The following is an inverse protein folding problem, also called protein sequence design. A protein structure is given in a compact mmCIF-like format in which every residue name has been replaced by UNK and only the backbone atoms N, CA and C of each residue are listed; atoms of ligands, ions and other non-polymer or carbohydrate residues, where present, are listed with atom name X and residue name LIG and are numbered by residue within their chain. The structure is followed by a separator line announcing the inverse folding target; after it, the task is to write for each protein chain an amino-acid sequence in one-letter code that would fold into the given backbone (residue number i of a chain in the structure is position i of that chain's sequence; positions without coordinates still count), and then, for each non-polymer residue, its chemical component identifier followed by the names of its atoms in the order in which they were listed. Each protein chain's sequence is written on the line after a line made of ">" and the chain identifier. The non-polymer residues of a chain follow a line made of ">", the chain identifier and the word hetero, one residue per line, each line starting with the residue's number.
data_IF_782849231307
#
_entry.id   IF_782849231307
#
_cell.length_a   1.000
_cell.length_b   1.000
_cell.length_c   1.000
_cell.angle_alpha   90.00
_cell.angle_beta   90.00
_cell.angle_gamma   90.00
#
_symmetry.space_group_name_H-M   'P 1'
#
loop_
_entity.id
_entity.type
_entity.pdbx_description
1 polymer ?
#
# COMPACT_ATOMS: atom_id res chain seq x y z
N UNK A 1 -8.66 11.55 -36.39
CA UNK A 1 -7.56 11.14 -35.59
C UNK A 1 -7.07 11.37 -34.81
N UNK A 2 -6.21 12.05 -35.15
CA UNK A 2 -5.28 13.34 -34.29
C UNK A 2 -6.37 13.78 -33.11
N UNK A 3 -7.40 14.50 -32.67
CA UNK A 3 -8.09 14.29 -31.46
C UNK A 3 -8.22 13.14 -30.51
N UNK A 4 -8.29 12.62 -31.30
CA UNK A 4 -8.69 10.98 -30.36
C UNK A 4 -7.58 10.45 -29.85
N UNK A 5 -6.25 10.49 -30.33
CA UNK A 5 -5.60 10.08 -29.54
C UNK A 5 -5.30 11.26 -28.50
N UNK A 6 -5.55 12.55 -28.78
CA UNK A 6 -5.32 13.68 -27.42
C UNK A 6 -6.34 13.14 -26.36
N UNK A 7 -7.47 12.81 -26.86
CA UNK A 7 -8.53 12.49 -25.72
C UNK A 7 -7.86 10.67 -24.87
N UNK A 8 -7.87 10.14 -25.54
CA UNK A 8 -6.85 8.90 -25.69
C UNK A 8 -5.97 9.01 -24.22
N UNK A 9 -4.98 9.85 -24.49
CA UNK A 9 -3.74 10.26 -23.69
C UNK A 9 -3.79 10.74 -22.27
N UNK A 10 -4.92 11.59 -22.33
CA UNK A 10 -5.68 12.37 -21.22
C UNK A 10 -6.21 11.44 -20.45
N UNK A 11 -7.23 10.51 -20.81
CA UNK A 11 -7.39 9.60 -19.75
C UNK A 11 -6.42 8.79 -18.96
N UNK A 12 -5.04 8.24 -19.56
CA UNK A 12 -4.60 7.44 -19.53
C UNK A 12 -3.96 7.91 -17.83
N UNK A 13 -3.79 9.52 -17.91
CA UNK A 13 -3.44 10.32 -16.62
C UNK A 13 -3.96 10.75 -15.55
N UNK A 14 -5.72 10.36 -15.85
CA UNK A 14 -6.53 10.21 -14.98
C UNK A 14 -6.73 9.05 -14.65
N UNK A 15 -6.24 8.13 -15.31
CA UNK A 15 -6.31 6.75 -13.60
C UNK A 15 -5.55 7.01 -12.76
N UNK A 16 -6.45 7.38 -11.71
CA UNK A 16 -5.85 6.99 -10.14
C UNK A 16 -4.90 5.68 -10.23
N UNK A 17 -3.80 5.78 -9.04
CA UNK A 17 -2.46 4.75 -9.30
C UNK A 17 -3.16 3.51 -8.05
N UNK A 18 -3.28 2.27 -8.98
CA UNK A 18 -4.32 1.20 -8.31
C UNK A 18 -3.41 0.16 -7.39
N UNK A 19 -2.08 1.26 -6.55
CA UNK A 19 -1.01 0.49 -6.12
C UNK A 19 -0.63 1.24 -4.34
N UNK A 20 -1.52 2.12 -3.72
CA UNK A 20 -1.68 2.36 -2.75
C UNK A 20 -3.08 1.54 -1.98
N UNK A 21 -3.01 0.25 -1.69
CA UNK A 21 -4.34 0.13 -0.47
C UNK A 21 -4.69 1.35 0.20
N UNK A 22 -5.45 2.34 0.11
CA UNK A 22 -5.95 3.05 1.09
C UNK A 22 -6.29 2.66 2.01
N UNK A 23 -5.60 2.97 3.55
CA UNK A 23 -5.58 2.61 5.41
C UNK A 23 -7.12 2.29 5.34
N UNK A 24 -7.66 1.17 5.76
CA UNK A 24 -8.84 0.54 6.31
C UNK A 24 -9.37 1.45 7.13
N UNK A 25 -10.63 2.04 6.64
CA UNK A 25 -11.11 3.07 7.95
C UNK A 25 -12.57 2.06 8.19
N UNK A 26 -12.25 1.77 9.58
CA UNK A 26 -13.34 0.78 10.55
C UNK A 26 -14.50 1.74 10.17
N UNK A 27 -14.56 2.61 9.75
CA UNK A 27 -15.97 3.14 10.18
C UNK A 27 -16.92 3.32 8.89
N UNK A 28 -16.39 3.22 7.80
CA UNK A 28 -16.40 3.30 6.59
C UNK A 28 -17.31 1.05 6.04
N UNK A 29 -16.98 0.55 7.11
CA UNK A 29 -17.19 -0.64 6.63
C UNK A 29 -18.17 -1.14 8.15
N UNK A 30 -19.34 -2.04 7.40
CA UNK A 30 -20.60 -2.32 7.89
C UNK A 30 -20.28 -2.86 9.17
N UNK A 31 -21.23 -2.37 10.51
CA UNK A 31 -20.20 -3.02 11.94
C UNK A 31 -20.34 -4.34 12.41
N UNK A 32 -21.04 -5.07 11.38
CA UNK A 32 -20.43 -6.96 11.34
C UNK A 32 -19.09 -6.95 10.89
N UNK A 33 -18.28 -6.23 10.44
CA UNK A 33 -16.97 -6.61 9.37
C UNK A 33 -15.88 -5.47 10.42
N UNK A 34 -16.34 -4.32 11.36
CA UNK A 34 -15.42 -3.83 11.77
C UNK A 34 -14.13 -4.31 12.68
N UNK A 35 -14.60 -5.20 13.64
CA UNK A 35 -12.91 -6.13 14.31
C UNK A 35 -12.46 -6.94 12.65
N UNK A 36 -12.69 -6.81 11.44
CA UNK A 36 -11.52 -7.53 10.81
C UNK A 36 -10.94 -6.40 10.13
N UNK A 37 -11.92 -5.05 9.61
CA UNK A 37 -11.36 -3.84 9.03
C UNK A 37 -10.20 -3.16 9.96
N UNK A 38 -10.03 -3.85 11.25
CA UNK A 38 -9.66 -2.90 12.20
C UNK A 38 -8.06 -4.05 12.20
N UNK A 39 -8.49 -5.47 12.49
CA UNK A 39 -7.35 -6.57 12.04
C UNK A 39 -6.32 -6.23 10.43
N UNK A 40 -7.28 -5.45 9.55
CA UNK A 40 -6.65 -5.51 8.09
C UNK A 40 -5.69 -3.87 8.49
N UNK A 41 -6.20 -2.71 9.24
CA UNK A 41 -5.86 -1.54 9.30
C UNK A 41 -4.25 -1.60 10.51
N UNK A 42 -4.20 -2.54 11.03
CA UNK A 42 -3.00 -2.82 11.71
C UNK A 42 -2.08 -3.51 11.55
N UNK A 43 -2.69 -4.54 9.89
CA UNK A 43 -1.44 -5.16 9.19
C UNK A 43 -1.25 -4.06 8.09
N UNK A 44 -1.90 -3.22 7.31
CA UNK A 44 -1.63 -1.92 6.59
C UNK A 44 -0.84 -1.13 7.25
N UNK A 45 -0.74 -0.83 8.64
CA UNK A 45 0.35 0.33 9.49
C UNK A 45 1.64 -0.68 9.27
N UNK A 46 1.78 -1.89 9.77
CA UNK A 46 2.59 -2.84 9.98
C UNK A 46 3.40 -2.26 8.56
N UNK A 47 2.86 -2.57 7.65
CA UNK A 47 3.60 -2.62 6.14
C UNK A 47 4.25 -1.47 5.48
N UNK A 48 3.41 -0.67 6.06
CA UNK A 48 3.58 1.01 5.44
C UNK A 48 5.24 1.67 6.40
N UNK A 49 4.75 1.39 7.43
CA UNK A 49 6.17 1.42 8.10
C UNK A 49 7.34 0.42 8.15
N UNK A 50 7.12 -0.57 7.56
CA UNK A 50 8.43 -1.02 6.52
C UNK A 50 9.01 -0.88 5.25
N UNK A 51 7.69 -0.27 4.79
CA UNK A 51 8.01 0.24 3.14
C UNK A 51 8.80 1.35 3.40
N UNK A 52 8.64 2.62 4.63
CA UNK A 52 9.26 3.56 4.91
C UNK A 52 10.61 3.59 5.16
N UNK A 53 10.41 2.82 6.08
CA UNK A 53 12.19 2.49 6.68
C UNK A 53 12.84 1.87 5.24
N UNK A 54 12.27 1.31 4.70
CA UNK A 54 13.10 0.69 3.41
C UNK A 54 13.24 2.05 2.39
N UNK A 55 12.56 2.85 2.57
CA UNK A 55 12.95 4.20 1.57
C UNK A 55 13.95 4.54 2.28
N UNK A 56 13.65 5.25 3.45
CA UNK A 56 14.64 6.06 4.23
C UNK A 56 16.21 5.13 4.33
N UNK A 57 16.41 3.74 4.21
CA UNK A 57 17.75 3.21 3.68
C UNK A 57 18.20 3.11 2.51
N UNK A 58 17.38 3.63 1.79
CA UNK A 58 17.50 3.64 0.00
C UNK A 58 17.70 2.02 -0.47
N UNK A 59 16.80 1.55 0.32
CA UNK A 59 17.21 0.24 -0.08
C UNK A 59 16.81 -0.38 -1.75
N UNK A 60 17.70 -1.02 -2.73
CA UNK A 60 17.85 -1.07 -4.50
C UNK A 60 16.54 -2.09 -3.91
N UNK A 61 15.64 -1.56 -5.37
CA UNK A 61 14.80 -2.20 -5.55
C UNK A 61 14.52 -3.98 -5.88
N UNK A 62 15.77 -4.18 -6.28
CA UNK A 62 16.47 -5.84 -6.01
C UNK A 62 16.28 -6.16 -4.59
N UNK A 63 16.92 -5.92 -3.36
CA UNK A 63 16.94 -6.16 -2.09
C UNK A 63 15.56 -5.37 -1.62
N UNK A 64 14.59 -5.24 -1.93
CA UNK A 64 13.61 -4.60 -1.37
C UNK A 64 12.82 -5.17 -0.84
N UNK A 65 12.67 -6.50 -1.46
CA UNK A 65 11.45 -7.35 -1.26
C UNK A 65 12.28 -7.95 0.14
N UNK A 66 13.42 -8.77 -0.07
CA UNK A 66 13.74 -9.21 1.04
C UNK A 66 14.04 -8.74 2.83
N UNK A 67 14.41 -7.14 2.48
CA UNK A 67 14.57 -6.01 3.64
C UNK A 67 12.92 -6.43 4.06
N UNK A 68 12.21 -6.24 3.55
CA UNK A 68 10.52 -6.28 3.46
C UNK A 68 10.05 -7.12 4.57
N UNK A 69 10.17 -8.75 3.89
CA UNK A 69 10.33 -9.64 4.39
C UNK A 69 10.78 -9.48 5.77
N UNK A 70 12.02 -9.31 6.15
CA UNK A 70 13.21 -9.13 6.98
C UNK A 70 12.27 -8.05 8.67
N UNK A 71 11.73 -7.25 7.86
CA UNK A 71 11.31 -6.24 8.80
C UNK A 71 9.66 -6.67 9.28
N UNK A 72 9.24 -7.24 8.68
CA UNK A 72 8.01 -7.91 9.07
C UNK A 72 7.55 -9.19 9.70
N UNK A 73 9.33 -9.34 9.31
CA UNK A 73 9.22 -11.05 10.46
C UNK A 73 9.63 -9.87 11.89
N UNK A 74 10.44 -9.36 11.82
CA UNK A 74 10.83 -8.50 13.30
C UNK A 74 10.09 -8.03 14.20
N UNK A 75 9.01 -7.90 12.98
CA UNK A 75 7.97 -6.88 13.73
C UNK A 75 7.12 -7.61 14.68
N UNK A 76 6.71 -8.76 13.73
CA UNK A 76 6.32 -10.31 14.02
C UNK A 76 6.56 -10.80 15.65
N UNK A 77 7.55 -10.74 15.72
CA UNK A 77 8.63 -11.13 16.98
C UNK A 77 8.58 -10.44 18.40
N UNK A 78 8.00 -9.11 17.58
CA UNK A 78 8.00 -8.27 18.87
C UNK A 78 6.71 -8.09 19.29
N UNK A 79 5.57 -8.74 18.99
CA UNK A 79 4.51 -8.90 19.45
C UNK A 79 4.28 -10.31 20.61
#
# INVERSE_FOLDING_TARGET
>A
MKSIIIIAAVALFAADPARSQALVDPNKVAPEYREAAEKRRAEQIRQRECATKADLEKVLPRDRTLYLNHCLEALAAKQ
#
